data_IF_245057347513
#
_entry.id   IF_245057347513
#
_cell.length_a   1.000
_cell.length_b   1.000
_cell.length_c   1.000
_cell.angle_alpha   90.00
_cell.angle_beta   90.00
_cell.angle_gamma   90.00
#
_symmetry.space_group_name_H-M   'P 1'
#
loop_
_entity.id
_entity.type
_entity.pdbx_description
1 polymer ?
#
# COMPACT_ATOMS: atom_id res chain seq x y z
N UNK A 1 -16.64 -3.38 -11.01
CA UNK A 1 -15.12 -2.82 -11.06
C UNK A 1 -15.15 -1.31 -11.34
N UNK A 2 -15.20 -0.35 -11.05
CA UNK A 2 -14.60 0.90 -11.67
C UNK A 2 -13.60 1.21 -11.56
N UNK A 3 -12.77 0.52 -12.92
CA UNK A 3 -11.43 0.44 -12.79
C UNK A 3 -11.02 2.16 -12.66
N UNK A 4 -9.81 2.37 -12.03
CA UNK A 4 -9.28 3.28 -11.55
C UNK A 4 -8.06 3.21 -12.55
N UNK A 5 -7.88 4.18 -13.51
CA UNK A 5 -6.25 4.13 -14.28
C UNK A 5 -5.56 5.11 -12.97
N UNK A 6 -5.18 4.26 -12.60
CA UNK A 6 -3.36 4.22 -11.84
C UNK A 6 -2.72 3.86 -12.71
N UNK A 7 -1.42 4.33 -13.15
CA UNK A 7 -0.48 4.05 -13.84
C UNK A 7 0.66 3.32 -12.58
N UNK A 8 0.29 1.79 -12.80
CA UNK A 8 0.89 0.93 -11.90
C UNK A 8 2.22 0.84 -12.06
N UNK A 9 2.60 1.14 -13.35
CA UNK A 9 4.04 1.49 -13.50
C UNK A 9 4.93 2.47 -13.15
N UNK A 10 3.77 3.72 -13.85
CA UNK A 10 4.57 5.02 -12.53
C UNK A 10 4.93 4.76 -11.06
N UNK A 11 3.31 4.32 -10.29
CA UNK A 11 3.60 3.92 -9.17
C UNK A 11 4.86 2.85 -8.98
N UNK A 12 5.24 1.60 -9.49
CA UNK A 12 6.12 0.88 -9.34
C UNK A 12 7.49 1.21 -9.45
N UNK A 13 7.43 2.52 -10.41
CA UNK A 13 8.72 2.99 -10.72
C UNK A 13 9.37 4.26 -9.50
N UNK A 14 8.67 4.30 -8.53
CA UNK A 14 8.75 5.41 -7.05
C UNK A 14 9.00 5.08 -6.37
N UNK A 15 8.53 2.93 -6.35
CA UNK A 15 8.59 2.31 -5.32
C UNK A 15 9.72 1.26 -5.41
N UNK A 16 9.99 0.52 -6.65
CA UNK A 16 11.34 -0.08 -6.60
C UNK A 16 12.78 0.50 -6.29
N UNK A 17 12.64 1.58 -6.07
CA UNK A 17 14.44 1.86 -5.95
C UNK A 17 14.28 1.81 -4.60
N UNK A 18 13.18 2.05 -3.93
CA UNK A 18 13.27 1.51 -2.63
C UNK A 18 13.53 0.34 -1.73
N UNK A 19 12.65 -0.67 -2.76
CA UNK A 19 12.47 -2.01 -2.23
C UNK A 19 13.66 -3.08 -2.82
N UNK A 20 14.11 -2.36 -3.87
CA UNK A 20 14.51 -3.38 -4.87
C UNK A 20 16.22 -3.35 -5.10
N UNK A 21 16.83 -4.17 -5.33
CA UNK A 21 17.91 -4.58 -5.76
C UNK A 21 18.12 -5.54 -7.18
N UNK A 22 18.31 -5.13 -7.93
CA UNK A 22 18.34 -6.35 -8.80
C UNK A 22 19.37 -6.88 -8.66
N UNK A 23 20.41 -6.66 -8.57
CA UNK A 23 21.96 -7.21 -8.98
C UNK A 23 22.90 -7.86 -7.03
N UNK A 24 21.21 -8.07 -6.40
CA UNK A 24 21.99 -8.59 -5.56
C UNK A 24 22.32 -9.80 -5.61
N UNK A 25 23.67 -10.56 -4.94
CA UNK A 25 24.12 -11.48 -5.19
C UNK A 25 24.51 -12.15 -3.48
N UNK A 26 23.51 -13.14 -3.34
CA UNK A 26 24.10 -13.31 -1.51
C UNK A 26 23.04 -12.84 -0.51
N UNK A 27 23.48 -12.92 0.95
CA UNK A 27 23.35 -12.63 1.87
C UNK A 27 22.95 -10.78 1.48
N UNK A 28 21.68 -10.37 2.35
CA UNK A 28 21.68 -8.74 2.53
C UNK A 28 21.48 -8.67 4.13
N UNK A 29 21.95 -7.49 4.32
CA UNK A 29 21.87 -6.46 5.67
C UNK A 29 19.99 -6.42 6.34
N UNK A 30 19.68 -6.43 7.49
CA UNK A 30 18.64 -6.10 7.70
C UNK A 30 17.73 -5.35 8.78
N UNK A 31 17.63 -4.78 9.56
CA UNK A 31 17.00 -4.58 10.64
C UNK A 31 16.40 -5.73 11.26
N UNK A 32 16.57 -5.94 12.69
CA UNK A 32 15.67 -7.09 13.09
C UNK A 32 14.61 -6.60 13.81
N UNK A 33 13.89 -6.78 14.84
CA UNK A 33 13.00 -6.48 15.75
C UNK A 33 13.51 -5.33 16.93
N UNK A 34 14.88 -5.84 17.60
CA UNK A 34 15.50 -4.57 18.07
C UNK A 34 15.90 -3.63 17.79
N UNK A 35 16.21 -3.24 16.58
CA UNK A 35 16.58 -2.31 15.38
C UNK A 35 17.94 -2.83 15.25
N UNK A 36 18.53 -3.69 15.66
CA UNK A 36 20.29 -4.43 14.92
C UNK A 36 20.67 -5.30 13.90
N UNK A 37 21.20 -4.89 13.57
CA UNK A 37 21.78 -5.34 11.90
C UNK A 37 21.81 -7.01 12.10
N UNK A 38 20.93 -7.51 11.52
CA UNK A 38 20.82 -8.59 11.02
C UNK A 38 21.63 -9.19 9.64
N UNK A 39 21.83 -10.47 9.18
CA UNK A 39 22.27 -11.01 7.98
C UNK A 39 21.24 -12.13 7.46
N UNK A 40 20.56 -11.73 6.30
CA UNK A 40 19.30 -12.51 5.67
C UNK A 40 19.94 -12.94 4.83
N UNK A 41 20.04 -15.03 4.35
CA UNK A 41 20.26 -15.63 3.68
C UNK A 41 19.60 -15.39 2.10
N UNK A 42 20.32 -15.91 1.07
CA UNK A 42 20.19 -15.50 -0.28
C UNK A 42 18.78 -15.83 -0.80
N UNK A 43 18.06 -16.85 0.02
CA UNK A 43 16.47 -16.75 -0.16
C UNK A 43 15.38 -16.01 0.98
N UNK A 44 16.16 -14.99 1.43
CA UNK A 44 15.14 -14.18 2.00
C UNK A 44 15.35 -12.27 1.91
N UNK A 45 14.31 -12.32 2.59
CA UNK A 45 14.42 -10.36 2.04
C UNK A 45 13.96 -9.62 3.45
N UNK A 46 14.66 -8.33 3.90
CA UNK A 46 13.97 -7.44 4.75
C UNK A 46 12.81 -7.59 4.62
N UNK A 47 11.89 -7.70 5.78
CA UNK A 47 10.83 -7.37 6.09
C UNK A 47 10.60 -6.44 7.06
N UNK A 48 9.41 -5.77 7.11
CA UNK A 48 8.81 -4.93 7.64
C UNK A 48 7.12 -4.91 8.09
N UNK A 49 6.76 -4.46 9.11
CA UNK A 49 5.45 -5.37 8.86
C UNK A 49 4.61 -4.44 10.28
N UNK A 50 3.75 -3.10 9.77
CA UNK A 50 3.00 -2.46 10.66
C UNK A 50 1.67 -2.86 10.60
N UNK A 51 1.35 -3.40 12.05
CA UNK A 51 -0.32 -3.06 12.33
C UNK A 51 -0.44 -1.79 12.26
N UNK A 52 -1.60 -1.72 11.75
CA UNK A 52 -2.14 -0.25 11.13
C UNK A 52 -3.17 0.12 12.42
N UNK A 53 -3.93 -0.90 13.03
CA UNK A 53 -5.16 -0.43 13.88
C UNK A 53 -4.48 -0.13 15.11
N UNK A 54 -3.08 -1.16 15.47
CA UNK A 54 -2.71 -0.99 17.17
C UNK A 54 -1.49 0.25 16.54
N UNK A 55 -1.05 1.07 15.44
CA UNK A 55 -0.11 2.13 15.32
C UNK A 55 1.04 1.70 15.56
N UNK A 56 1.40 0.32 15.39
CA UNK A 56 3.44 -0.43 15.89
C UNK A 56 3.87 -1.16 14.86
N UNK A 57 4.90 -1.08 14.62
CA UNK A 57 5.58 -1.71 14.00
C UNK A 57 5.23 -3.16 15.36
N UNK A 58 4.95 -4.02 13.85
CA UNK A 58 4.42 -6.18 14.42
C UNK A 58 5.84 -6.30 14.50
N UNK A 59 6.46 -6.60 13.48
CA UNK A 59 7.94 -7.29 13.31
C UNK A 59 8.70 -6.64 11.93
N UNK A 60 10.07 -7.21 12.30
CA UNK A 60 11.06 -6.87 11.65
C UNK A 60 12.04 -7.60 11.47
N UNK A 61 12.58 -7.95 10.48
CA UNK A 61 13.39 -9.12 10.30
C UNK A 61 13.81 -9.41 9.21
N UNK A 62 14.07 -11.06 9.07
CA UNK A 62 14.23 -11.63 7.48
C UNK A 62 12.80 -12.22 7.38
N UNK A 63 12.22 -12.34 5.92
CA UNK A 63 11.42 -13.17 5.63
C UNK A 63 11.57 -14.22 4.41
N UNK A 64 11.32 -15.00 4.44
CA UNK A 64 11.15 -16.70 3.49
C UNK A 64 10.86 -15.87 2.35
N UNK A 65 11.11 -15.16 1.04
CA UNK A 65 10.86 -14.55 -0.01
C UNK A 65 12.29 -14.53 -0.93
N UNK A 66 11.67 -14.20 -2.31
CA UNK A 66 13.04 -13.74 -2.77
C UNK A 66 12.49 -12.46 -3.68
N UNK A 67 11.74 -11.76 -3.65
CA UNK A 67 10.96 -10.47 -4.31
C UNK A 67 10.93 -9.55 -3.63
N UNK A 68 11.41 -7.97 -3.84
CA UNK A 68 10.49 -7.11 -3.04
C UNK A 68 9.48 -7.02 -3.53
N UNK A 69 8.21 -6.56 -2.09
CA UNK A 69 6.86 -6.40 -2.43
C UNK A 69 6.10 -5.39 -1.44
N UNK A 70 5.30 -4.76 -1.57
CA UNK A 70 4.48 -3.73 -0.96
C UNK A 70 3.22 -4.54 -0.63
N UNK A 71 2.60 -4.79 0.24
CA UNK A 71 1.27 -5.49 0.51
C UNK A 71 0.22 -4.17 1.47
N UNK A 72 -0.83 -3.97 1.58
CA UNK A 72 -1.39 -3.46 1.98
C UNK A 72 -2.94 -4.46 2.67
N UNK A 73 -3.21 -4.50 3.59
CA UNK A 73 -4.48 -5.77 4.10
C UNK A 73 -4.78 -4.49 4.69
N UNK A 74 -6.41 -4.27 4.91
CA UNK A 74 -6.93 -3.64 5.58
C UNK A 74 -9.06 -4.36 5.12
N UNK A 75 -8.60 -5.38 6.23
CA UNK A 75 -10.12 -5.79 6.91
C UNK A 75 -10.31 -5.45 8.43
N UNK A 76 -11.86 -6.05 8.54
CA UNK A 76 -12.63 -5.49 9.59
C UNK A 76 -11.46 -5.84 10.94
N UNK A 77 -11.07 -7.37 11.04
CA UNK A 77 -10.41 -7.78 12.11
C UNK A 77 -9.05 -7.75 12.13
N UNK A 78 -8.44 -7.29 10.48
CA UNK A 78 -6.83 -7.59 10.69
C UNK A 78 -6.57 -6.35 9.20
N UNK A 79 -5.85 -5.64 10.12
CA UNK A 79 -5.25 -4.29 8.93
C UNK A 79 -3.90 -4.22 9.33
N UNK A 80 -2.58 -4.72 7.99
CA UNK A 80 -1.62 -4.50 7.99
C UNK A 80 -0.91 -3.80 7.07
N UNK A 81 0.37 -3.20 6.97
CA UNK A 81 0.97 -2.47 5.80
C UNK A 81 2.14 -3.55 5.96
N UNK A 82 2.60 -4.90 5.32
CA UNK A 82 3.79 -5.15 4.73
C UNK A 82 4.79 -4.91 3.88
N UNK A 83 5.65 -4.50 3.83
CA UNK A 83 6.54 -4.17 2.99
C UNK A 83 8.33 -5.33 3.09
N UNK A 84 8.37 -5.97 2.31
CA UNK A 84 9.45 -6.82 1.70
C UNK A 84 10.48 -6.72 0.56
N UNK A 85 11.65 -6.47 0.78
CA UNK A 85 12.51 -5.54 -0.04
C UNK A 85 13.98 -6.47 0.46
N UNK A 86 14.69 -6.37 -0.68
CA UNK A 86 16.11 -7.12 -1.42
C UNK A 86 17.24 -6.11 -1.07
N UNK A 87 16.89 -5.21 -0.73
CA UNK A 87 18.10 -3.98 -0.40
C UNK A 87 18.41 -3.90 0.47
N UNK A 88 19.92 -3.67 1.17
CA UNK A 88 20.03 -3.51 2.00
C UNK A 88 19.85 -2.65 3.11
N UNK A 89 19.42 -3.10 4.65
CA UNK A 89 19.16 -1.89 5.33
C UNK A 89 17.57 -1.23 4.79
N UNK A 90 16.96 -2.19 3.73
CA UNK A 90 15.63 -1.08 3.46
C UNK A 90 14.40 -1.47 4.24
N UNK A 91 14.82 -2.10 5.25
CA UNK A 91 13.31 -2.20 6.12
C UNK A 91 13.21 -0.90 7.37
N UNK A 92 13.39 0.11 6.99
CA UNK A 92 13.19 1.45 8.27
C UNK A 92 11.76 1.92 8.25
N UNK A 93 11.67 2.70 9.07
CA UNK A 93 10.43 3.65 9.46
C UNK A 93 10.50 4.26 8.63
N UNK A 94 11.68 4.93 7.62
CA UNK A 94 12.08 6.33 6.61
C UNK A 94 11.15 5.55 5.81
N UNK A 95 11.88 4.06 5.04
CA UNK A 95 11.33 3.71 4.00
C UNK A 95 9.71 3.24 4.12
N UNK A 96 9.63 3.00 4.80
CA UNK A 96 7.79 2.65 5.37
C UNK A 96 7.34 3.90 4.89
N UNK A 97 7.56 5.20 5.65
CA UNK A 97 6.79 6.70 5.62
C UNK A 97 6.62 6.98 4.50
N UNK A 98 8.36 7.03 3.58
CA UNK A 98 8.06 7.09 1.66
C UNK A 98 7.17 6.10 0.92
N UNK A 99 7.45 5.02 1.34
CA UNK A 99 5.98 4.26 0.31
C UNK A 99 4.91 4.74 0.55
N UNK A 100 4.23 5.20 1.89
CA UNK A 100 2.73 5.16 2.45
C UNK A 100 2.58 6.58 1.74
N UNK A 101 3.45 7.79 1.82
CA UNK A 101 3.55 8.82 1.19
C UNK A 101 3.18 8.73 -0.46
N UNK A 102 4.10 7.85 -0.91
CA UNK A 102 3.38 7.07 -2.72
C UNK A 102 2.32 6.33 -2.57
N UNK A 103 1.61 5.99 -1.81
CA UNK A 103 0.64 5.08 -1.79
C UNK A 103 -1.00 6.32 -1.55
N UNK A 104 -0.38 7.16 -0.81
CA UNK A 104 -1.64 8.49 -0.12
C UNK A 104 -1.34 9.44 -1.60
N UNK A 105 -0.42 9.64 -2.40
CA UNK A 105 -0.33 10.51 -3.56
C UNK A 105 -1.38 10.15 -4.41
N UNK A 106 -1.04 8.56 -4.72
CA UNK A 106 -1.41 8.05 -5.73
C UNK A 106 -3.15 7.43 -5.17
N UNK A 107 -3.67 7.74 -4.04
CA UNK A 107 -4.99 7.74 -3.76
C UNK A 107 -4.70 5.81 -3.71
N UNK A 108 -4.45 5.39 -3.59
CA UNK A 108 -4.30 4.14 -2.98
C UNK A 108 -4.38 3.77 -1.99
N UNK A 109 -4.14 4.21 -0.89
CA UNK A 109 -4.48 4.28 0.35
C UNK A 109 -4.80 5.82 1.11
N UNK A 110 -5.37 5.60 2.43
CA UNK A 110 -5.61 6.88 3.31
C UNK A 110 -4.66 7.65 3.62
N UNK A 111 -4.38 8.49 4.83
CA UNK A 111 -3.73 9.01 5.26
C UNK A 111 -3.37 8.68 6.67
N UNK A 112 -4.16 7.24 6.77
CA UNK A 112 -4.44 5.95 8.06
C UNK A 112 -3.87 4.83 7.26
N UNK A 113 -3.38 4.88 6.17
CA UNK A 113 -3.04 3.55 5.54
C UNK A 113 -3.94 2.68 5.17
N UNK A 114 -5.33 3.07 5.11
CA UNK A 114 -6.77 2.51 5.11
C UNK A 114 -7.12 2.21 3.51
N UNK A 115 -7.01 1.08 3.12
CA UNK A 115 -7.67 1.10 1.34
C UNK A 115 -8.78 2.37 0.94
N UNK A 116 -8.42 2.94 0.14
CA UNK A 116 -9.51 3.82 -0.56
C UNK A 116 -10.28 2.99 -1.46
N UNK A 117 -11.48 2.58 -1.33
CA UNK A 117 -12.47 1.72 -2.00
C UNK A 117 -12.69 2.60 -3.62
N UNK A 118 -12.40 1.72 -4.51
CA UNK A 118 -12.67 2.24 -5.75
C UNK A 118 -13.92 3.14 -5.73
N UNK A 119 -14.33 4.11 -5.76
CA UNK A 119 -15.54 4.89 -5.71
C UNK A 119 -16.47 4.51 -6.76
N UNK A 120 -17.49 3.79 -6.09
CA UNK A 120 -19.27 4.25 -6.45
C UNK A 120 -19.35 5.48 -7.06
N UNK A 121 -18.73 5.87 -8.45
CA UNK A 121 -20.09 6.76 -9.32
C UNK A 121 -21.15 6.93 -9.75
N UNK A 122 -22.05 6.17 -8.78
CA UNK A 122 -23.45 6.47 -9.28
C UNK A 122 -24.84 7.18 -8.57
N UNK A 123 -24.45 7.85 -6.84
CA UNK A 123 -24.90 8.75 -6.56
C UNK A 123 -25.63 9.70 -7.24
N UNK A 124 -24.80 10.42 -7.68
CA UNK A 124 -25.37 12.21 -8.29
C UNK A 124 -26.27 11.67 -9.75
N UNK A 125 -26.31 10.67 -10.57
CA UNK A 125 -27.23 10.81 -11.52
C UNK A 125 -28.57 10.73 -11.61
N UNK A 126 -28.73 9.75 -10.16
CA UNK A 126 -30.22 9.81 -9.84
C UNK A 126 -30.94 10.65 -9.70
N UNK A 127 -30.51 11.58 -8.27
CA UNK A 127 -31.18 12.66 -7.96
C UNK A 127 -31.30 13.49 -8.98
N UNK A 128 -30.68 13.81 -10.01
CA UNK A 128 -30.68 14.54 -11.06
C UNK A 128 -31.68 13.99 -12.25
N UNK A 129 -31.97 12.78 -12.27
CA UNK A 129 -33.22 11.90 -12.78
C UNK A 129 -34.29 12.10 -12.17
N UNK A 130 -34.67 12.02 -10.75
CA UNK A 130 -35.48 12.32 -10.07
C UNK A 130 -35.86 13.72 -9.93
N UNK A 131 -35.40 14.80 -10.02
CA UNK A 131 -35.42 15.84 -10.22
C UNK A 131 -36.37 16.47 -11.42
N UNK A 132 -35.77 15.81 -12.35
CA UNK A 132 -36.29 16.07 -13.68
C UNK A 132 -37.63 15.13 -13.83
N UNK A 133 -37.80 13.92 -13.40
CA UNK A 133 -39.05 13.74 -13.45
C UNK A 133 -40.33 14.63 -12.76
N UNK A 134 -39.97 14.65 -11.26
CA UNK A 134 -40.95 15.78 -11.02
C UNK A 134 -41.13 16.68 -11.70
N UNK A 135 -40.19 17.34 -12.28
CA UNK A 135 -40.56 18.61 -13.08
C UNK A 135 -41.68 18.81 -14.56
N UNK A 136 -41.10 17.42 -14.87
CA UNK A 136 -42.32 16.99 -16.23
C UNK A 136 -43.27 16.71 -15.80
N UNK A 137 -44.05 16.05 -14.45
CA UNK A 137 -45.27 15.84 -13.99
C UNK A 137 -45.57 16.99 -13.83
N UNK A 138 -45.18 17.87 -12.71
CA UNK A 138 -45.76 18.92 -12.05
C UNK A 138 -46.16 20.59 -13.46
N UNK A 139 -45.34 20.19 -14.26
CA UNK A 139 -45.67 21.07 -15.80
C UNK A 139 -46.96 20.45 -17.07
N UNK A 140 -47.11 19.10 -16.66
CA UNK A 140 -47.91 18.93 -17.57
C UNK A 140 -49.49 18.38 -16.92
N UNK A 141 -49.56 17.97 -15.83
CA UNK A 141 -50.96 18.15 -14.93
C UNK A 141 -51.13 19.11 -14.54
#
# INVERSE_FOLDING_TARGET
MVGRNYNAQRIYQQIAPLIENPFRNGSIQCYDEKNQIGLCSSNQVCAFIFDQKGNKVKSRGCALNTQGKVSVYDGDSYTQFDIECNRPLCNTDETFQQIKTILIEHRLIDVNGRRIAAGTKQMISYLLMISTLIFIVVYYL
#
